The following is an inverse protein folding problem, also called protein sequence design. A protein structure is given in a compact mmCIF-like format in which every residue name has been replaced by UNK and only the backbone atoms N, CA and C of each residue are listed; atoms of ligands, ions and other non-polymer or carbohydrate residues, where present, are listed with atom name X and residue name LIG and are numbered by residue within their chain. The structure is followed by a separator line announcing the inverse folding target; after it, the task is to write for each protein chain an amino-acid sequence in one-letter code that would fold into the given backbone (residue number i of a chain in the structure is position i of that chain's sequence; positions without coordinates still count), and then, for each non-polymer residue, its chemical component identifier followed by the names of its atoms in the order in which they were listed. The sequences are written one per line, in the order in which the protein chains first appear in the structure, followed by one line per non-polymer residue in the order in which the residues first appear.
data_IF_561270835804
#
_entry.id   IF_561270835804
#
_cell.length_a   1.000
_cell.length_b   1.000
_cell.length_c   1.000
_cell.angle_alpha   90.00
_cell.angle_beta   90.00
_cell.angle_gamma   90.00
#
_symmetry.space_group_name_H-M   'P 1'
#
loop_
_entity.id
_entity.type
_entity.pdbx_description
1 polymer ?
#
# COMPACT_ATOMS: atom_id res chain seq x y z
N UNK A 1 -16.08 -9.61 3.06
CA UNK A 1 -14.89 -10.20 3.23
C UNK A 1 -14.30 -8.86 3.84
N UNK A 2 -12.90 -9.14 4.53
CA UNK A 2 -12.27 -8.46 5.31
C UNK A 2 -11.02 -7.65 4.97
N UNK A 3 -11.68 -6.00 4.26
CA UNK A 3 -10.75 -5.12 3.90
C UNK A 3 -9.51 -5.20 4.17
N UNK A 4 -8.18 -5.37 3.49
CA UNK A 4 -7.09 -5.41 3.82
C UNK A 4 -6.02 -4.48 2.85
N UNK A 5 -5.05 -4.56 3.19
CA UNK A 5 -4.07 -3.14 3.07
C UNK A 5 -2.86 -4.14 2.95
N UNK A 6 -1.91 -4.28 1.14
CA UNK A 6 -1.58 -4.95 0.81
C UNK A 6 -0.18 -4.01 0.44
N UNK A 7 1.07 -4.23 0.89
CA UNK A 7 2.27 -3.81 0.10
C UNK A 7 3.11 -4.75 -0.28
N UNK A 8 3.86 -4.67 -1.19
CA UNK A 8 4.72 -5.08 -1.97
C UNK A 8 6.42 -4.93 -1.41
N UNK A 9 6.94 -5.94 -2.05
CA UNK A 9 8.56 -6.21 -2.06
C UNK A 9 8.71 -6.62 -3.28
N UNK A 10 10.50 -6.36 -3.79
CA UNK A 10 10.73 -7.01 -5.01
C UNK A 10 12.14 -6.34 -5.14
N UNK A 11 12.69 -7.25 -6.02
CA UNK A 11 14.48 -7.10 -6.19
C UNK A 11 14.37 -5.90 -6.66
N UNK A 12 14.01 -4.83 -7.41
CA UNK A 12 14.41 -3.49 -8.30
C UNK A 12 13.73 -2.56 -7.00
N UNK A 13 13.59 -2.68 -5.64
CA UNK A 13 13.75 -2.01 -4.48
C UNK A 13 15.18 -1.67 -4.45
N UNK A 14 16.24 -1.18 -4.87
CA UNK A 14 17.56 -1.50 -4.20
C UNK A 14 18.38 -0.32 -3.43
N UNK A 15 17.35 0.72 -3.52
CA UNK A 15 17.51 2.29 -2.58
C UNK A 15 16.85 1.68 -1.42
N UNK A 16 16.02 1.21 -1.36
CA UNK A 16 14.36 0.88 -0.57
C UNK A 16 15.04 -0.47 -0.10
N UNK A 17 15.42 -0.50 1.27
CA UNK A 17 16.17 -1.39 1.76
C UNK A 17 14.70 -2.56 2.05
N UNK A 18 13.96 -1.57 3.09
CA UNK A 18 12.57 -2.12 3.46
C UNK A 18 11.02 -2.92 2.28
N UNK A 19 11.88 -2.32 1.17
CA UNK A 19 10.70 -3.06 -0.15
C UNK A 19 11.80 -3.77 -0.78
N UNK A 20 12.73 -4.23 0.00
CA UNK A 20 13.67 -5.26 -0.90
C UNK A 20 13.90 -6.51 -0.55
N UNK A 21 13.15 -7.55 -1.79
CA UNK A 21 13.50 -8.84 -1.27
C UNK A 21 14.36 -9.54 -3.17
N UNK A 22 15.03 -9.93 -2.71
CA UNK A 22 16.22 -10.84 -3.67
C UNK A 22 15.41 -11.99 -4.35
N UNK A 23 14.42 -12.65 -3.72
CA UNK A 23 13.62 -13.51 -4.22
C UNK A 23 12.51 -13.79 -5.32
N UNK A 24 12.13 -12.32 -5.48
CA UNK A 24 11.23 -11.66 -6.25
C UNK A 24 10.37 -11.23 -5.84
N UNK A 25 8.86 -10.94 -6.00
CA UNK A 25 7.60 -10.20 -6.12
C UNK A 25 7.36 -11.34 -4.91
N UNK A 26 6.98 -10.29 -3.64
CA UNK A 26 6.20 -10.46 -2.35
C UNK A 26 5.52 -9.42 -1.63
N UNK A 27 4.16 -10.09 -2.06
CA UNK A 27 3.56 -9.26 -1.57
C UNK A 27 2.54 -10.12 0.24
N UNK A 28 2.45 -8.82 0.82
CA UNK A 28 2.50 -8.67 2.37
C UNK A 28 1.06 -8.49 2.29
N UNK A 29 -0.06 -8.62 3.06
CA UNK A 29 -1.31 -8.71 3.47
C UNK A 29 -1.74 -7.73 4.50
N UNK A 30 -1.97 -7.24 4.87
CA UNK A 30 -2.68 -6.29 6.33
C UNK A 30 -3.94 -6.33 6.24
N UNK A 31 -4.74 -6.43 7.40
CA UNK A 31 -6.25 -6.37 8.00
C UNK A 31 -6.15 -4.66 7.95
N UNK A 32 -6.97 -4.55 7.70
CA UNK A 32 -7.14 -2.43 8.12
C UNK A 32 -7.58 -2.41 9.40
N UNK A 33 -8.28 -3.52 9.90
CA UNK A 33 -8.46 -3.38 11.31
C UNK A 33 -7.36 -2.92 12.24
N UNK A 34 -6.14 -3.10 11.98
CA UNK A 34 -4.62 -3.08 12.58
C UNK A 34 -4.65 -1.16 12.47
N UNK A 35 -4.96 -0.76 12.03
CA UNK A 35 -5.04 0.84 11.72
C UNK A 35 -6.07 1.29 12.50
N UNK A 36 -6.83 1.18 13.05
CA UNK A 36 -7.96 1.47 13.76
C UNK A 36 -7.42 2.09 15.19
N UNK A 37 -7.91 3.43 15.48
CA UNK A 37 -7.53 3.97 16.58
C UNK A 37 -5.92 4.85 16.11
N UNK A 38 -5.34 4.27 15.60
CA UNK A 38 -3.83 5.32 14.98
C UNK A 38 -4.15 6.07 13.26
N UNK A 39 -5.72 6.45 13.26
CA UNK A 39 -5.76 7.34 12.15
C UNK A 39 -5.37 8.77 12.11
N UNK A 40 -5.05 9.06 11.26
CA UNK A 40 -3.55 10.71 11.23
C UNK A 40 -4.26 11.89 11.64
N UNK A 41 -5.91 11.71 12.15
CA UNK A 41 -6.51 12.78 13.21
C UNK A 41 -6.24 12.21 14.60
N UNK A 42 -5.58 11.16 15.10
CA UNK A 42 -5.40 10.89 16.30
C UNK A 42 -4.20 11.22 16.60
N UNK A 43 -3.73 11.78 18.10
CA UNK A 43 -2.43 12.18 18.26
C UNK A 43 -1.30 10.86 18.44
N UNK A 44 -2.34 9.63 18.85
CA UNK A 44 -1.36 8.39 18.28
C UNK A 44 -1.02 8.07 17.33
N UNK A 45 -1.95 8.07 16.15
CA UNK A 45 -1.40 7.96 14.51
C UNK A 45 -0.38 9.07 14.29
N UNK A 46 -0.61 10.54 15.19
CA UNK A 46 0.32 11.43 14.43
C UNK A 46 2.29 10.78 15.19
N UNK A 47 1.90 10.34 16.53
CA UNK A 47 3.27 9.63 16.63
C UNK A 47 3.68 8.86 16.35
N UNK A 48 3.26 7.40 15.76
CA UNK A 48 3.72 6.33 15.25
C UNK A 48 3.49 6.28 13.98
N UNK A 49 3.11 7.69 13.57
CA UNK A 49 3.76 7.97 11.73
C UNK A 49 5.45 8.43 11.79
N UNK A 50 5.62 9.53 12.91
CA UNK A 50 6.78 9.97 13.19
C UNK A 50 7.95 8.55 13.13
N UNK A 51 7.56 8.37 14.26
CA UNK A 51 8.40 6.99 14.56
C UNK A 51 8.66 5.73 12.93
N UNK A 52 7.38 5.52 12.02
CA UNK A 52 8.02 4.76 11.35
C UNK A 52 8.46 5.56 10.39
N UNK A 53 8.17 6.62 9.84
CA UNK A 53 9.11 7.96 8.96
C UNK A 53 10.64 7.72 9.31
N UNK A 54 10.35 7.94 10.56
CA UNK A 54 11.95 7.94 10.94
C UNK A 54 12.72 6.53 10.81
N UNK A 55 12.09 5.74 11.55
CA UNK A 55 12.81 4.52 11.70
C UNK A 55 12.98 3.63 9.81
N UNK A 56 11.86 4.01 9.04
CA UNK A 56 11.95 4.25 7.63
C UNK A 56 13.49 4.72 6.80
N UNK A 57 13.64 6.00 7.06
CA UNK A 57 14.50 6.55 6.54
C UNK A 57 16.36 6.06 6.98
N UNK A 58 15.99 5.68 8.97
CA UNK A 58 17.25 5.00 8.86
C UNK A 58 17.81 3.51 8.55
N UNK A 59 16.38 2.77 8.12
CA UNK A 59 16.74 1.82 7.67
C UNK A 59 17.27 1.23 6.31
N UNK A 60 16.50 2.57 5.56
CA UNK A 60 16.80 2.48 3.90
C UNK A 60 18.01 3.48 3.97
N UNK A 61 18.39 4.58 4.57
CA UNK A 61 19.15 5.42 4.57
C UNK A 61 19.13 6.70 3.26
N UNK A 62 17.52 6.87 2.84
CA UNK A 62 17.15 7.51 1.98
C UNK A 62 15.58 8.35 2.36
N UNK A 63 14.98 9.36 1.98
CA UNK A 63 14.14 9.33 2.52
C UNK A 63 12.76 8.90 2.37
N UNK A 64 12.21 8.86 3.88
CA UNK A 64 10.39 7.95 3.06
C UNK A 64 9.80 7.93 1.42
N UNK A 65 9.79 7.41 0.95
CA UNK A 65 8.77 7.90 -0.34
C UNK A 65 7.70 8.89 -0.46
N UNK A 66 7.56 9.80 -1.45
CA UNK A 66 6.81 10.78 -1.53
C UNK A 66 5.31 10.35 -1.38
N UNK A 67 4.71 9.00 -2.19
CA UNK A 67 3.31 8.47 -1.98
C UNK A 67 3.37 7.58 -0.42
N UNK A 68 3.90 7.90 0.40
CA UNK A 68 3.94 6.95 1.79
C UNK A 68 2.90 8.22 2.45
N UNK A 69 1.95 7.95 2.17
CA UNK A 69 0.62 8.74 2.69
C UNK A 69 -0.01 8.59 3.94
N UNK A 70 -0.71 9.18 4.52
CA UNK A 70 -0.84 9.08 5.94
C UNK A 70 -2.51 8.33 6.25
N UNK A 71 -2.84 7.20 6.71
CA UNK A 71 -4.33 6.32 6.97
C UNK A 71 -4.95 7.49 7.92
N UNK A 72 -6.46 7.54 7.09
CA UNK A 72 -7.08 8.01 7.61
C UNK A 72 -7.43 9.64 6.93
N UNK A 73 -6.69 10.08 5.91
CA UNK A 73 -6.59 11.78 5.89
C UNK A 73 -7.27 11.93 4.11
N UNK A 74 -8.25 12.57 4.43
CA UNK A 74 -9.02 12.56 3.12
C UNK A 74 -8.46 12.94 1.88
N UNK A 75 -8.83 12.77 1.10
CA UNK A 75 -7.80 13.08 -0.59
C UNK A 75 -6.56 12.07 -0.56
N UNK A 76 -5.82 11.41 0.46
CA UNK A 76 -4.85 10.75 0.36
C UNK A 76 -5.43 9.80 -0.42
N UNK A 77 -4.77 9.37 -1.41
CA UNK A 77 -5.04 7.34 -2.51
C UNK A 77 -3.75 6.92 -1.59
N UNK A 78 -4.40 5.63 -1.00
CA UNK A 78 -3.96 4.63 -0.47
C UNK A 78 -3.38 3.55 -1.52
N UNK A 79 -4.00 3.46 -2.48
CA UNK A 79 -3.06 2.42 -3.67
C UNK A 79 -1.56 2.89 -4.62
N UNK A 80 -1.18 4.07 -3.92
CA UNK A 80 0.16 4.06 -4.19
C UNK A 80 0.94 3.84 -3.62
N UNK A 81 0.67 3.54 -2.29
CA UNK A 81 1.54 2.99 -0.78
C UNK A 81 1.51 1.30 -0.95
N UNK A 82 0.63 0.41 -1.91
CA UNK A 82 0.89 -0.80 -2.12
C UNK A 82 2.06 -1.08 -2.97
N UNK A 83 2.28 -0.26 -3.81
CA UNK A 83 3.53 -0.28 -4.80
C UNK A 83 4.17 0.73 -4.84
N UNK A 84 5.26 1.20 -4.40
CA UNK A 84 5.98 2.37 -4.53
C UNK A 84 6.46 2.05 -6.04
N UNK A 85 6.88 2.68 -7.12
CA UNK A 85 7.69 3.58 -7.73
C UNK A 85 9.53 3.13 -7.30
N UNK A 86 10.02 2.49 -8.18
CA UNK A 86 11.32 2.83 -8.16
C UNK A 86 12.23 4.38 -7.86
N UNK A 87 11.51 4.96 -9.32
CA UNK A 87 11.42 6.55 -9.70
C UNK A 87 10.25 7.23 -9.35
N UNK A 88 10.55 8.12 -8.70
CA UNK A 88 9.73 8.73 -8.20
C UNK A 88 8.74 9.44 -9.52
N UNK A 89 10.03 10.31 -10.18
CA UNK A 89 9.31 11.09 -11.30
C UNK A 89 8.89 9.95 -12.22
N UNK A 90 8.54 8.66 -12.16
CA UNK A 90 7.94 7.85 -13.29
C UNK A 90 6.36 7.18 -12.06
N UNK A 91 5.72 7.72 -11.46
CA UNK A 91 4.80 7.74 -10.31
C UNK A 91 3.77 7.97 -11.13
N UNK A 92 2.85 6.81 -11.43
CA UNK A 92 1.19 7.45 -12.04
C UNK A 92 0.57 8.10 -11.66
N UNK A 93 -0.07 8.98 -12.67
CA UNK A 93 -1.17 9.78 -11.49
C UNK A 93 -2.34 9.36 -11.06
N UNK A 94 -2.61 8.19 -11.98
CA UNK A 94 -3.22 7.47 -11.83
C UNK A 94 -3.91 5.98 -11.30
N UNK A 95 -4.29 5.19 -10.60
CA UNK A 95 -4.25 3.94 -10.63
C UNK A 95 -4.10 2.63 -11.90
N UNK A 96 -3.54 2.07 -11.84
CA UNK A 96 -3.06 1.74 -13.62
C UNK A 96 -4.02 0.22 -13.94
N UNK A 97 -4.49 -0.04 -12.81
CA UNK A 97 -6.09 -0.91 -12.60
C UNK A 97 -6.90 -0.57 -12.55
N UNK A 98 -7.48 -0.68 -13.76
CA UNK A 98 -8.90 -0.02 -14.06
C UNK A 98 -9.77 -1.58 -13.67
N UNK A 99 -10.36 -1.24 -12.84
CA UNK A 99 -11.86 -2.15 -12.98
C UNK A 99 -12.73 -1.37 -14.07
N UNK A 100 -12.67 -2.61 -15.29
CA UNK A 100 -13.64 -2.68 -15.42
C UNK A 100 -15.36 -3.62 -14.89
N UNK A 101 -16.17 -2.90 -14.71
CA UNK A 101 -17.58 -3.46 -14.21
C UNK A 101 -17.98 -4.45 -14.76
N UNK A 102 -17.63 -4.17 -16.02
CA UNK A 102 -18.24 -5.67 -16.63
C UNK A 102 -17.95 -6.77 -16.40
N UNK A 103 -19.01 -6.89 -15.07
CA UNK A 103 -19.13 -8.26 -14.84
C UNK A 103 -18.82 -9.04 -16.06
N UNK A 104 -18.29 -10.18 -16.25
CA UNK A 104 -18.85 -11.16 -18.11
C UNK A 104 -19.52 -11.61 -16.72
N UNK A 105 -21.08 -11.35 -17.37
CA UNK A 105 -22.21 -12.66 -16.72
C UNK A 105 -21.92 -14.02 -16.94
N UNK A 106 -21.16 -14.47 -15.55
CA UNK A 106 -21.06 -15.33 -14.97
C UNK A 106 -22.49 -16.37 -15.78
N UNK A 107 -22.52 -17.31 -16.34
CA UNK A 107 -23.58 -17.79 -16.59
C UNK A 107 -24.17 -18.46 -14.82
N UNK A 108 -25.28 -17.74 -14.77
CA UNK A 108 -25.53 -18.70 -13.27
C UNK A 108 -25.22 -20.42 -13.50
N UNK A 109 -25.36 -21.05 -12.60
CA UNK A 109 -25.14 -22.00 -13.19
C UNK A 109 -26.45 -22.65 -12.22
N UNK A 110 -27.23 -23.25 -13.35
CA UNK A 110 -28.99 -23.46 -12.74
C UNK A 110 -28.64 -24.23 -11.35
N UNK A 111 -29.67 -23.88 -10.64
CA UNK A 111 -29.90 -23.61 -9.36
C UNK A 111 -29.92 -25.49 -9.19
N UNK A 112 -29.13 -26.00 -8.46
CA UNK A 112 -29.92 -27.42 -8.61
C UNK A 112 -30.98 -27.67 -7.25
N UNK A 113 -31.76 -27.96 -7.88
CA UNK A 113 -32.70 -28.30 -7.00
C UNK A 113 -32.38 -29.68 -6.10
#
# INVERSE_FOLDING_TARGET
GEPMFPTTRAPFYDERVSRYCPWGLEITFQPRALFDGITADTEAGQQARAVIQNRIEEYDGVCPHADLGDWGVEGDREWPQYMFSSDESQAPDECPIRITREHPKVPMAPADD
#
